data_IF_897465702025
#
_entry.id   IF_897465702025
#
_cell.length_a   1.000
_cell.length_b   1.000
_cell.length_c   1.000
_cell.angle_alpha   90.00
_cell.angle_beta   90.00
_cell.angle_gamma   90.00
#
_symmetry.space_group_name_H-M   'P 1'
#
loop_
_entity.id
_entity.type
_entity.pdbx_description
1 polymer ?
#
# COMPACT_ATOMS: atom_id res chain seq x y z
N UNK A 1 -7.59 14.28 5.01
CA UNK A 1 -5.76 13.16 5.96
C UNK A 1 -4.68 13.87 4.43
N UNK A 2 -5.51 12.81 3.67
CA UNK A 2 -4.16 12.43 2.17
C UNK A 2 -3.74 13.95 1.69
N UNK A 3 -4.38 14.45 1.17
CA UNK A 3 -3.99 15.92 1.01
C UNK A 3 -2.72 16.57 1.69
N UNK A 4 -3.08 16.60 3.02
CA UNK A 4 -1.85 16.99 4.34
C UNK A 4 -1.03 16.21 4.25
N UNK A 5 -0.99 15.24 3.69
CA UNK A 5 0.30 14.57 3.81
C UNK A 5 1.01 14.12 2.27
N UNK A 6 0.45 14.33 1.26
CA UNK A 6 0.82 14.73 0.09
C UNK A 6 1.96 16.00 0.04
N UNK A 7 1.58 17.00 0.74
CA UNK A 7 2.62 18.09 0.63
C UNK A 7 3.66 18.16 1.70
N UNK A 8 3.77 16.50 2.55
CA UNK A 8 4.97 16.75 3.51
C UNK A 8 6.11 16.07 2.49
N UNK A 9 7.34 16.49 2.78
CA UNK A 9 8.91 16.29 2.83
C UNK A 9 9.16 15.10 2.24
N UNK A 10 9.82 14.72 1.51
CA UNK A 10 10.04 13.17 1.43
C UNK A 10 10.71 12.32 2.72
N UNK A 11 11.34 13.48 3.57
CA UNK A 11 11.32 12.27 4.77
C UNK A 11 10.67 12.35 5.42
N UNK A 12 9.76 13.21 5.96
CA UNK A 12 7.87 12.97 6.33
C UNK A 12 7.17 11.94 6.08
N UNK A 13 7.68 11.26 4.49
CA UNK A 13 7.12 10.32 4.03
C UNK A 13 7.95 8.62 4.01
N UNK A 14 8.59 8.70 5.10
CA UNK A 14 8.92 7.15 5.31
C UNK A 14 8.37 6.21 4.32
N UNK A 15 9.31 5.27 3.54
CA UNK A 15 9.11 4.13 2.43
C UNK A 15 8.22 2.86 4.11
N UNK A 16 7.21 2.41 3.08
CA UNK A 16 6.68 1.49 4.32
C UNK A 16 7.20 -0.17 3.70
N UNK A 17 7.43 -0.98 4.46
CA UNK A 17 7.77 -2.64 4.26
C UNK A 17 6.44 -3.26 3.87
N UNK A 18 6.50 -4.27 2.74
CA UNK A 18 5.42 -5.26 2.65
C UNK A 18 5.14 -5.62 4.30
N UNK A 19 5.91 -6.15 5.10
CA UNK A 19 6.03 -6.80 6.36
C UNK A 19 4.62 -5.99 7.24
N UNK A 20 5.29 -4.71 7.21
CA UNK A 20 4.23 -3.78 8.54
C UNK A 20 3.05 -3.53 7.79
N UNK A 21 2.86 -3.63 6.20
CA UNK A 21 1.34 -3.70 5.60
C UNK A 21 0.84 -4.78 6.28
N UNK A 22 1.27 -5.67 5.60
CA UNK A 22 0.42 -7.13 6.18
C UNK A 22 0.32 -7.44 7.62
N UNK A 23 1.30 -7.19 8.31
CA UNK A 23 0.59 -6.62 10.13
C UNK A 23 -0.49 -6.38 9.85
N UNK A 24 -0.31 -4.88 9.53
CA UNK A 24 -1.82 -3.94 9.72
C UNK A 24 -2.59 -4.25 9.12
N UNK A 25 -3.03 -5.38 8.38
CA UNK A 25 -4.01 -5.70 7.72
C UNK A 25 -4.73 -6.95 8.19
N UNK A 26 -4.17 -7.56 9.03
CA UNK A 26 -4.15 -9.02 9.35
C UNK A 26 -5.03 -8.28 11.02
N UNK A 27 -4.79 -7.41 11.43
CA UNK A 27 -5.92 -6.91 12.59
C UNK A 27 -7.69 -6.68 12.58
N UNK A 28 -8.20 -6.66 13.38
CA UNK A 28 -9.29 -6.88 12.93
C UNK A 28 -10.45 -5.87 12.57
N UNK A 29 -11.46 -5.97 11.48
CA UNK A 29 -12.11 -5.12 11.34
C UNK A 29 -11.54 -4.31 9.93
N UNK A 30 -10.42 -5.25 9.43
CA UNK A 30 -9.35 -4.68 7.87
C UNK A 30 -9.77 -5.74 6.68
N UNK A 31 -10.72 -6.38 7.00
CA UNK A 31 -11.07 -7.21 5.99
C UNK A 31 -11.39 -6.90 4.44
N UNK A 32 -10.90 -7.04 3.48
CA UNK A 32 -11.12 -6.47 2.54
C UNK A 32 -10.86 -4.62 1.85
N UNK A 33 -10.28 -4.04 2.84
CA UNK A 33 -10.01 -2.72 2.96
C UNK A 33 -8.81 -2.41 2.02
N UNK A 34 -8.69 -1.16 1.47
CA UNK A 34 -7.64 -0.90 0.95
C UNK A 34 -6.67 -0.32 1.30
N UNK A 35 -5.28 -1.05 0.92
CA UNK A 35 -4.47 -0.28 2.24
C UNK A 35 -3.68 1.12 1.51
N UNK A 36 -3.77 2.15 1.97
CA UNK A 36 -3.49 3.17 0.99
C UNK A 36 -2.13 3.61 2.16
N UNK A 37 -1.12 4.08 1.27
CA UNK A 37 -0.01 4.77 1.81
C UNK A 37 0.64 5.88 1.13
N UNK A 38 0.78 7.05 2.00
CA UNK A 38 1.00 8.42 0.85
C UNK A 38 2.95 8.47 1.11
N UNK A 39 3.55 7.59 0.39
CA UNK A 39 4.91 6.91 0.18
C UNK A 39 5.07 6.50 -0.82
N UNK A 40 6.66 5.48 -0.39
CA UNK A 40 7.17 4.60 -1.58
C UNK A 40 6.96 3.15 -0.76
N UNK A 41 6.21 2.12 -1.04
CA UNK A 41 6.19 0.68 -0.87
C UNK A 41 7.48 -0.14 -1.34
N UNK A 42 8.31 -0.09 0.06
CA UNK A 42 9.44 -1.39 -0.35
C UNK A 42 8.86 -2.78 0.16
N UNK A 43 9.55 -3.41 -0.71
CA UNK A 43 9.69 -4.85 -0.84
C UNK A 43 10.53 -5.21 0.47
N UNK A 44 9.93 -7.05 1.04
CA UNK A 44 10.67 -7.26 2.23
C UNK A 44 10.59 -8.55 2.38
N UNK A 45 12.11 -9.23 1.68
CA UNK A 45 12.59 -10.34 1.27
C UNK A 45 12.22 -11.71 2.50
N UNK A 46 12.19 -11.04 4.16
CA UNK A 46 11.91 -12.34 5.17
C UNK A 46 10.59 -12.95 4.86
N UNK A 47 9.66 -12.15 4.26
CA UNK A 47 8.30 -12.69 3.80
C UNK A 47 8.29 -13.20 2.76
N UNK A 48 7.83 -14.45 2.57
CA UNK A 48 7.66 -15.51 1.61
C UNK A 48 6.16 -15.63 1.23
N UNK A 49 5.26 -15.53 1.80
CA UNK A 49 3.78 -15.54 1.57
C UNK A 49 2.92 -13.80 2.57
N UNK A 50 2.40 -13.34 1.03
CA UNK A 50 2.15 -12.22 0.27
C UNK A 50 0.39 -12.46 0.49
N UNK A 51 -0.24 -11.89 1.08
CA UNK A 51 -1.56 -12.44 1.26
C UNK A 51 -2.38 -11.72 -0.27
N UNK A 52 -3.39 -11.76 -0.44
CA UNK A 52 -4.50 -10.98 -1.07
C UNK A 52 -4.34 -9.71 -0.99
N UNK A 53 -3.82 -8.84 -1.85
CA UNK A 53 -3.92 -7.00 -0.80
C UNK A 53 -4.43 -6.52 -2.00
N UNK A 54 -5.18 -5.11 -1.60
CA UNK A 54 -5.50 -4.13 -2.40
C UNK A 54 -4.92 -2.94 -1.66
N UNK A 55 -3.38 -2.35 -2.95
CA UNK A 55 -2.56 -1.40 -2.00
C UNK A 55 -3.04 -0.08 -2.83
N UNK A 56 -3.08 0.96 -2.89
CA UNK A 56 -2.83 2.14 -3.07
C UNK A 56 -1.35 2.94 -2.65
N UNK A 57 -0.30 3.46 -3.69
CA UNK A 57 0.85 4.31 -3.02
C UNK A 57 1.02 4.97 -3.96
N UNK A 58 2.80 6.11 -3.65
CA UNK A 58 2.84 6.86 -4.64
C UNK A 58 3.52 5.91 -5.41
N UNK A 59 4.75 5.46 -5.02
CA UNK A 59 5.75 4.27 -5.57
C UNK A 59 5.75 2.72 -4.98
N UNK A 60 5.92 1.99 -5.77
CA UNK A 60 5.80 0.72 -5.26
C UNK A 60 7.51 0.38 -6.02
N UNK A 61 8.43 -0.69 -5.35
CA UNK A 61 9.68 -1.33 -5.75
C UNK A 61 8.77 -2.34 -6.76
N UNK A 62 9.76 -2.93 -8.15
CA UNK A 62 9.56 -3.38 -8.95
C UNK A 62 8.93 -4.88 -8.05
N UNK A 63 10.19 -5.26 -7.38
CA UNK A 63 9.83 -6.32 -6.68
C UNK A 63 8.52 -6.41 -5.59
N UNK A 64 8.45 -5.77 -5.22
CA UNK A 64 7.19 -5.18 -4.05
C UNK A 64 6.15 -5.94 -5.26
N UNK A 65 5.94 -5.23 -6.84
CA UNK A 65 5.28 -5.07 -7.43
C UNK A 65 4.35 -6.21 -7.72
N UNK A 66 5.73 -6.94 -8.10
CA UNK A 66 5.80 -7.82 -9.04
C UNK A 66 5.36 -9.69 -7.80
N UNK A 67 5.66 -9.36 -6.49
CA UNK A 67 4.67 -10.28 -5.52
C UNK A 67 3.22 -9.71 -5.48
N UNK A 68 2.78 -8.34 -5.10
CA UNK A 68 1.36 -8.62 -4.69
C UNK A 68 0.77 -8.91 -5.76
N UNK A 69 1.03 -8.78 -7.41
CA UNK A 69 0.55 -9.19 -8.40
C UNK A 69 0.32 -10.53 -8.49
N UNK A 70 1.71 -11.10 -7.89
CA UNK A 70 1.39 -12.89 -8.01
C UNK A 70 0.41 -13.02 -7.28
N UNK A 71 0.02 -12.58 -5.88
CA UNK A 71 -0.45 -13.33 -4.79
C UNK A 71 -1.96 -12.97 -5.18
N UNK A 72 -2.77 -12.27 -6.44
CA UNK A 72 -3.61 -11.48 -7.33
C UNK A 72 -4.19 -10.12 -6.39
N UNK A 73 -2.96 -9.66 -5.91
CA UNK A 73 -3.42 -8.11 -5.28
C UNK A 73 -3.33 -7.33 -6.09
N UNK A 74 -3.91 -6.34 -5.74
CA UNK A 74 -3.93 -5.07 -6.68
C UNK A 74 -3.83 -3.82 -6.71
N UNK A 75 -2.67 -3.24 -7.16
CA UNK A 75 -1.88 -1.87 -7.16
C UNK A 75 -2.93 -0.86 -7.60
N UNK A 76 -3.24 -0.41 -6.70
CA UNK A 76 -4.02 1.22 -7.48
C UNK A 76 -3.05 2.85 -7.46
N UNK A 77 -3.02 3.71 -8.27
CA UNK A 77 -3.05 4.91 -8.18
C UNK A 77 -3.71 5.68 -6.92
N UNK A 78 -3.55 6.92 -6.67
CA UNK A 78 -4.55 7.85 -5.97
C UNK A 78 -5.73 8.39 -6.95
N UNK A 79 -5.19 8.82 -8.03
CA UNK A 79 -6.63 9.12 -8.90
C UNK A 79 -7.87 7.68 -9.27
N UNK A 80 -7.26 6.41 -9.52
CA UNK A 80 -7.48 5.48 -9.03
C UNK A 80 -8.47 5.28 -8.37
N UNK A 81 -7.93 5.43 -7.15
CA UNK A 81 -8.77 5.39 -5.90
C UNK A 81 -9.81 6.31 -5.40
N UNK A 82 -9.31 7.53 -5.99
CA UNK A 82 -10.40 8.67 -6.08
C UNK A 82 -11.74 8.22 -6.78
N UNK A 83 -11.58 7.73 -7.18
CA UNK A 83 -12.68 6.97 -8.77
C UNK A 83 -13.13 5.72 -7.85
N UNK A 84 -12.43 5.16 -7.50
CA UNK A 84 -13.47 3.60 -6.48
C UNK A 84 -14.12 4.38 -5.45
N UNK A 85 -13.37 4.97 -4.73
CA UNK A 85 -13.99 5.72 -3.34
C UNK A 85 -13.61 7.41 -3.03
N UNK A 86 -14.62 7.99 -3.58
CA UNK A 86 -14.20 9.36 -3.30
C UNK A 86 -13.93 9.85 -2.06
N UNK A 87 -15.09 9.22 -1.12
CA UNK A 87 -15.02 9.59 0.48
C UNK A 87 -13.90 9.08 0.97
N UNK A 88 -12.84 7.76 0.94
CA UNK A 88 -12.02 7.31 1.34
C UNK A 88 -12.39 6.14 2.24
#
# INVERSE_FOLDING_TARGET
>A
VVLKRLFMSRTNRPPLSLSRMIQKMKLPGRENKTAVVVGMVTDDVQILEVPKLKVCALRVSSRARSRILKAGGKILTFDQLALESPKG
#
